data_IF_095129779457
#
_entry.id   IF_095129779457
#
_cell.length_a   1.000
_cell.length_b   1.000
_cell.length_c   1.000
_cell.angle_alpha   90.00
_cell.angle_beta   90.00
_cell.angle_gamma   90.00
#
_symmetry.space_group_name_H-M   'P 1'
#
loop_
_entity.id
_entity.type
_entity.pdbx_description
1 polymer ?
#
# COMPACT_ATOMS: atom_id res chain seq x y z
N UNK A 1 -1.22 -8.62 -3.43
CA UNK A 1 -0.82 -9.62 -1.85
C UNK A 1 -0.45 -8.11 -1.06
N UNK A 2 -0.64 -8.66 0.17
CA UNK A 2 -0.25 -7.82 1.02
C UNK A 2 1.01 -8.80 2.47
N UNK A 3 2.38 -8.16 1.74
CA UNK A 3 3.00 -9.31 2.98
C UNK A 3 3.54 -9.28 4.16
N UNK A 4 2.57 -8.61 5.12
CA UNK A 4 2.43 -9.13 6.32
C UNK A 4 2.33 -9.86 7.36
N UNK A 5 3.32 -10.60 7.93
CA UNK A 5 4.63 -10.00 7.83
C UNK A 5 5.50 -10.51 7.00
N UNK A 6 6.32 -10.04 6.62
CA UNK A 6 7.31 -10.15 5.66
C UNK A 6 8.04 -11.67 5.94
N UNK A 7 8.00 -12.51 4.72
CA UNK A 7 8.72 -13.50 4.89
C UNK A 7 9.71 -13.94 3.73
N UNK A 8 10.25 -15.17 3.29
CA UNK A 8 11.17 -15.53 2.35
C UNK A 8 9.65 -15.75 1.43
N UNK A 9 10.24 -15.30 -0.21
CA UNK A 9 9.08 -15.90 -1.67
C UNK A 9 10.21 -16.29 -2.42
N UNK A 10 9.98 -16.87 -3.19
CA UNK A 10 10.60 -17.50 -4.48
C UNK A 10 10.37 -16.79 -5.51
N UNK A 11 11.67 -16.42 -6.20
CA UNK A 11 11.31 -15.36 -7.41
C UNK A 11 10.41 -15.98 -8.47
N UNK A 12 10.02 -17.04 -8.54
CA UNK A 12 8.59 -17.70 -9.81
C UNK A 12 7.56 -17.33 -8.82
N UNK A 13 7.33 -16.95 -7.36
CA UNK A 13 6.31 -16.55 -6.66
C UNK A 13 6.00 -14.75 -6.96
N UNK A 14 7.03 -13.88 -6.82
CA UNK A 14 7.09 -12.67 -7.38
C UNK A 14 6.45 -12.53 -8.85
N UNK A 15 6.54 -13.62 -9.89
CA UNK A 15 5.86 -13.31 -11.15
C UNK A 15 4.53 -13.46 -11.55
N UNK A 16 3.52 -14.19 -10.48
CA UNK A 16 2.58 -14.70 -9.81
C UNK A 16 1.86 -13.41 -9.14
N UNK A 17 2.56 -12.35 -8.76
CA UNK A 17 1.69 -11.15 -8.17
C UNK A 17 1.24 -9.93 -9.12
N UNK A 18 0.23 -9.60 -8.83
CA UNK A 18 -0.16 -8.61 -9.62
C UNK A 18 -0.26 -7.19 -8.86
N UNK A 19 -0.76 -7.29 -7.63
CA UNK A 19 -0.33 -5.90 -6.71
C UNK A 19 0.48 -6.14 -5.50
N UNK A 20 1.46 -5.96 -5.35
CA UNK A 20 2.06 -5.63 -3.88
C UNK A 20 1.85 -4.49 -3.32
N UNK A 21 1.54 -4.83 -2.03
CA UNK A 21 1.57 -3.93 -0.97
C UNK A 21 2.30 -3.96 0.47
N UNK A 22 3.88 -3.37 0.17
CA UNK A 22 4.42 -3.82 1.19
C UNK A 22 4.29 -2.15 2.11
N UNK A 23 4.58 -2.25 2.97
CA UNK A 23 4.82 -0.77 4.08
C UNK A 23 6.72 -0.55 3.68
N UNK A 24 7.23 -0.12 4.21
CA UNK A 24 8.40 0.82 4.26
C UNK A 24 9.37 -0.57 4.59
N UNK A 25 9.46 -1.21 5.68
CA UNK A 25 9.69 -2.24 6.39
C UNK A 25 9.93 -3.24 5.43
N UNK A 26 8.75 -4.18 4.91
CA UNK A 26 8.29 -4.89 4.41
C UNK A 26 9.53 -4.99 3.22
N UNK A 27 8.98 -3.72 2.52
CA UNK A 27 9.57 -3.32 1.26
C UNK A 27 11.35 -3.56 1.69
N UNK A 28 11.58 -2.99 2.54
CA UNK A 28 13.22 -2.72 2.88
C UNK A 28 13.56 -4.24 2.89
N UNK A 29 12.72 -5.36 3.38
CA UNK A 29 12.84 -6.72 3.65
C UNK A 29 13.63 -7.41 2.35
N UNK A 30 13.01 -6.86 0.91
CA UNK A 30 12.70 -7.64 0.27
C UNK A 30 13.87 -6.87 -0.69
N UNK A 31 13.89 -5.77 -0.56
CA UNK A 31 15.00 -5.03 -1.69
C UNK A 31 16.39 -4.68 -0.82
N UNK A 32 16.26 -4.69 0.30
CA UNK A 32 17.31 -4.25 0.82
C UNK A 32 17.60 -2.88 0.96
N UNK A 33 16.76 -2.04 0.27
CA UNK A 33 16.80 -0.59 0.46
C UNK A 33 15.83 -0.17 1.15
N UNK A 34 16.86 0.77 2.53
CA UNK A 34 15.90 1.29 3.27
C UNK A 34 14.88 2.56 2.93
N UNK A 35 13.92 2.91 2.97
CA UNK A 35 13.11 3.78 2.35
C UNK A 35 13.02 5.06 3.60
N UNK A 36 13.29 6.31 3.07
CA UNK A 36 13.00 7.05 4.09
C UNK A 36 12.50 8.18 3.11
N UNK A 37 12.49 8.61 2.06
CA UNK A 37 11.97 9.54 1.00
C UNK A 37 11.23 8.74 -0.25
N UNK A 38 10.64 9.77 -1.18
CA UNK A 38 10.29 9.20 -2.08
C UNK A 38 11.45 8.57 -3.06
N UNK A 39 12.49 9.01 -3.63
CA UNK A 39 13.60 8.59 -4.36
C UNK A 39 13.79 6.91 -3.64
N UNK A 40 14.04 6.55 -2.77
CA UNK A 40 14.12 5.78 -2.41
C UNK A 40 12.94 4.70 -2.32
N UNK A 41 11.83 5.06 -2.36
CA UNK A 41 10.69 4.31 -2.44
C UNK A 41 10.28 4.07 -4.01
N UNK A 42 10.72 4.72 -4.86
CA UNK A 42 10.80 4.55 -6.28
C UNK A 42 11.86 3.32 -7.01
N UNK A 43 13.04 3.54 -5.66
CA UNK A 43 14.26 2.66 -6.04
C UNK A 43 13.86 1.31 -5.76
N UNK A 44 13.06 0.85 -4.50
CA UNK A 44 12.72 -0.36 -3.96
C UNK A 44 11.66 -0.66 -4.65
N UNK A 45 10.70 0.19 -5.32
CA UNK A 45 9.82 -0.51 -6.23
C UNK A 45 10.56 -0.87 -7.91
N UNK A 46 10.84 -0.21 -8.54
CA UNK A 46 12.06 -0.38 -9.91
C UNK A 46 12.54 -1.68 -9.24
N UNK A 47 13.02 -2.28 -7.78
CA UNK A 47 13.50 -3.55 -7.72
C UNK A 47 12.54 -4.65 -7.49
N UNK A 48 11.74 -4.42 -7.14
CA UNK A 48 10.27 -5.43 -6.70
C UNK A 48 10.05 -5.43 -8.44
N UNK A 49 10.04 -4.23 -9.16
CA UNK A 49 9.41 -4.46 -10.49
C UNK A 49 10.13 -5.35 -11.42
N UNK A 50 11.21 -5.51 -11.36
CA UNK A 50 12.42 -6.50 -11.86
C UNK A 50 12.57 -7.89 -11.51
N UNK A 51 11.96 -8.09 -9.94
CA UNK A 51 11.46 -9.39 -9.75
C UNK A 51 10.85 -10.54 -10.24
N UNK A 52 9.65 -9.53 -10.77
CA UNK A 52 8.51 -9.78 -11.93
C UNK A 52 7.17 -9.74 -11.45
N UNK A 53 6.87 -8.54 -10.49
CA UNK A 53 5.67 -7.85 -9.75
C UNK A 53 5.44 -7.02 -10.78
N UNK A 54 3.93 -7.23 -10.87
CA UNK A 54 3.56 -6.09 -12.00
C UNK A 54 3.34 -4.75 -11.53
N UNK A 55 3.02 -4.98 -10.17
CA UNK A 55 2.39 -3.64 -9.79
C UNK A 55 2.64 -3.35 -8.21
N UNK A 56 3.44 -2.32 -7.77
CA UNK A 56 4.12 -1.77 -6.80
C UNK A 56 3.41 -0.75 -5.99
N UNK A 57 2.82 -1.00 -4.67
CA UNK A 57 2.28 0.00 -3.80
C UNK A 57 2.82 -0.01 -2.75
N UNK A 58 3.79 1.01 -2.36
CA UNK A 58 4.61 1.13 -1.14
C UNK A 58 3.80 2.09 0.21
N UNK A 59 3.35 1.81 1.10
CA UNK A 59 2.94 2.46 2.03
C UNK A 59 3.66 3.01 2.88
N UNK A 60 3.63 4.75 3.12
CA UNK A 60 4.47 5.36 3.43
C UNK A 60 4.29 6.09 5.08
N UNK A 61 3.30 5.00 5.76
CA UNK A 61 2.36 5.90 7.22
C UNK A 61 1.52 7.09 6.70
N UNK A 62 1.98 7.91 7.51
CA UNK A 62 1.93 9.16 7.58
C UNK A 62 2.04 10.20 6.21
N UNK A 63 3.27 9.65 5.61
CA UNK A 63 3.65 10.57 4.33
C UNK A 63 2.76 10.10 3.15
N UNK A 64 1.76 8.94 3.23
CA UNK A 64 1.04 8.28 2.49
C UNK A 64 1.59 7.48 1.51
N UNK A 65 1.68 6.97 0.54
CA UNK A 65 2.12 5.90 -0.63
C UNK A 65 2.86 6.38 -1.70
N UNK A 66 3.55 5.66 -2.03
CA UNK A 66 4.21 5.25 -3.30
C UNK A 66 3.41 4.26 -4.48
N UNK A 67 3.20 4.72 -5.71
CA UNK A 67 2.82 3.53 -6.79
C UNK A 67 3.74 3.25 -7.91
N UNK A 68 4.37 2.38 -8.47
CA UNK A 68 4.61 1.97 -9.63
C UNK A 68 4.16 0.80 -10.19
N UNK A 69 4.14 0.64 -11.99
CA UNK A 69 4.18 -0.29 -12.71
C UNK A 69 5.25 -0.26 -13.50
N UNK A 70 6.29 0.24 -13.23
CA UNK A 70 7.40 0.39 -14.52
C UNK A 70 7.17 1.24 -15.43
N UNK A 71 5.98 2.14 -15.63
CA UNK A 71 5.20 3.16 -16.84
C UNK A 71 4.81 4.34 -15.84
N UNK A 72 4.17 4.15 -15.06
CA UNK A 72 3.35 5.23 -14.47
C UNK A 72 4.23 5.36 -13.55
N UNK A 73 4.09 6.52 -12.46
CA UNK A 73 4.55 6.44 -11.28
C UNK A 73 3.23 7.61 -10.41
N UNK A 74 3.14 7.04 -9.09
CA UNK A 74 1.99 7.80 -8.52
C UNK A 74 2.51 8.39 -6.97
N UNK A 75 2.74 9.27 -6.31
CA UNK A 75 3.02 9.53 -5.57
C UNK A 75 1.81 10.39 -4.61
N UNK A 76 1.28 10.08 -3.44
CA UNK A 76 -0.18 10.53 -3.17
C UNK A 76 0.17 10.69 -1.26
N UNK A 77 0.12 12.08 -1.16
CA UNK A 77 0.27 12.31 0.25
C UNK A 77 -1.13 11.77 1.12
N UNK A 78 -0.85 11.28 2.53
CA UNK A 78 -1.93 10.67 3.30
C UNK A 78 -3.26 11.33 4.04
N UNK A 79 -3.91 11.21 3.67
CA UNK A 79 -5.22 11.81 4.49
C UNK A 79 -5.26 11.68 5.41
N UNK A 80 -5.09 13.54 5.65
CA UNK A 80 -5.15 14.11 7.16
C UNK A 80 -6.06 14.38 7.74
N UNK A 81 -5.76 13.25 8.65
CA UNK A 81 -6.63 13.09 10.22
C UNK A 81 -5.88 12.95 11.20
N UNK A 82 -6.79 12.52 12.27
CA UNK A 82 -6.22 12.73 13.58
C UNK A 82 -6.32 11.28 13.87
N UNK A 83 -5.04 10.28 14.06
CA UNK A 83 -4.88 9.10 14.40
C UNK A 83 -4.43 9.02 15.67
N UNK A 84 -5.43 8.11 15.95
CA UNK A 84 -5.30 7.38 17.43
C UNK A 84 -4.69 6.48 17.57
N UNK A 85 -4.79 5.16 16.54
CA UNK A 85 -4.66 3.72 16.34
C UNK A 85 -4.34 3.59 14.96
N UNK A 86 -3.35 3.15 14.67
CA UNK A 86 -3.19 2.62 13.34
C UNK A 86 -2.53 0.91 13.35
N UNK A 87 -3.31 0.38 13.91
CA UNK A 87 -3.44 -1.13 14.20
C UNK A 87 -4.55 -1.93 12.80
N UNK A 88 -4.09 -2.23 11.89
CA UNK A 88 -5.26 -2.84 11.06
C UNK A 88 -5.19 -1.61 9.86
N UNK A 89 -4.21 -0.49 9.87
CA UNK A 89 -4.23 0.41 8.56
C UNK A 89 -3.99 -0.24 7.14
N UNK A 90 -3.46 -1.17 7.39
CA UNK A 90 -2.89 -1.81 6.01
C UNK A 90 -3.71 -3.07 5.35
N UNK A 91 -4.40 -2.93 6.40
CA UNK A 91 -5.79 -3.98 6.19
C UNK A 91 -6.76 -3.30 5.53
N UNK A 92 -7.23 -2.38 5.86
CA UNK A 92 -7.68 -1.15 5.36
C UNK A 92 -7.65 -0.67 3.86
N UNK A 93 -6.50 -0.40 4.13
CA UNK A 93 -6.02 -0.15 2.50
C UNK A 93 -6.06 -0.91 1.63
N UNK A 94 -5.63 -2.42 2.17
CA UNK A 94 -6.13 -3.44 1.11
C UNK A 94 -7.27 -3.71 0.84
N UNK A 95 -8.43 -3.61 1.86
CA UNK A 95 -9.72 -3.44 1.52
C UNK A 95 -10.52 -2.36 0.38
N UNK A 96 -10.00 -1.04 0.71
CA UNK A 96 -10.45 0.21 0.17
C UNK A 96 -9.96 -0.10 -1.64
N UNK A 97 -8.61 -0.61 -1.43
CA UNK A 97 -7.79 -1.05 -3.11
C UNK A 97 -8.68 -2.08 -3.78
N UNK A 98 -8.91 -2.98 -2.98
CA UNK A 98 -9.86 -4.39 -3.89
C UNK A 98 -11.10 -3.85 -3.71
N UNK A 99 -11.81 -3.37 -2.98
CA UNK A 99 -13.13 -2.60 -3.47
C UNK A 99 -12.90 -1.25 -4.81
N UNK A 100 -12.07 -0.69 -4.36
CA UNK A 100 -11.86 0.17 -5.79
C UNK A 100 -11.98 -0.67 -7.42
N UNK A 101 -10.77 -1.66 -7.27
CA UNK A 101 -10.41 -2.32 -8.56
C UNK A 101 -11.75 -3.11 -8.57
N UNK A 102 -12.73 -3.94 -7.39
CA UNK A 102 -13.60 -4.42 -7.96
C UNK A 102 -15.61 -3.28 -8.62
N UNK A 103 -15.19 -2.10 -9.17
CA UNK A 103 -15.64 -0.96 -9.05
C UNK A 103 -15.16 -0.76 -10.41
N UNK A 104 -13.85 -1.33 -11.16
CA UNK A 104 -13.63 -1.11 -12.29
C UNK A 104 -12.52 0.80 -12.79
N UNK A 105 -12.36 1.01 -11.10
CA UNK A 105 -11.90 3.11 -10.70
C UNK A 105 -10.58 2.51 -11.63
N UNK A 106 -10.19 3.72 -12.26
CA UNK A 106 -8.52 4.01 -12.75
C UNK A 106 -7.69 3.86 -11.37
N UNK A 107 -6.67 3.11 -11.77
CA UNK A 107 -5.73 2.97 -10.76
C UNK A 107 -5.58 3.71 -9.64
N UNK A 108 -5.28 5.72 -10.24
CA UNK A 108 -5.25 6.34 -9.11
C UNK A 108 -6.77 6.62 -8.28
N UNK A 109 -7.75 6.16 -8.83
CA UNK A 109 -8.78 6.50 -8.03
C UNK A 109 -9.11 5.47 -6.29
N UNK A 110 -8.46 4.03 -7.56
CA UNK A 110 -8.25 2.97 -6.16
C UNK A 110 -7.16 3.44 -4.91
N UNK A 111 -6.14 3.92 -5.72
CA UNK A 111 -5.27 4.47 -4.50
C UNK A 111 -5.70 5.29 -3.55
N UNK A 112 -6.62 6.30 -4.08
CA UNK A 112 -7.35 7.62 -3.26
C UNK A 112 -8.20 7.09 -2.18
N UNK A 113 -9.13 6.00 -2.89
CA UNK A 113 -9.86 5.28 -2.23
C UNK A 113 -9.40 4.70 -0.74
N UNK A 114 -8.27 3.87 -1.47
CA UNK A 114 -7.56 3.10 -0.07
C UNK A 114 -6.81 3.47 1.23
N UNK A 115 -6.19 5.03 0.59
CA UNK A 115 -5.46 5.72 1.39
C UNK A 115 -6.70 6.42 2.44
N UNK A 116 -7.50 7.11 1.77
CA UNK A 116 -8.63 7.67 2.56
C UNK A 116 -9.45 6.12 3.49
N UNK A 117 -9.45 5.03 3.42
CA UNK A 117 -10.08 4.47 3.86
C UNK A 117 -9.08 3.99 5.02
N UNK A 118 -7.90 3.73 4.38
CA UNK A 118 -6.46 3.81 5.43
C UNK A 118 -6.71 4.84 6.30
N UNK A 119 -6.47 5.67 6.51
CA UNK A 119 -6.64 6.94 7.20
C UNK A 119 -7.94 7.54 7.70
N UNK A 120 -9.12 7.07 8.15
CA UNK A 120 -9.91 6.63 8.41
C UNK A 120 -9.72 5.95 9.59
N UNK A 121 -9.89 4.21 9.02
CA UNK A 121 -9.29 3.03 10.51
C UNK A 121 -8.92 3.89 11.34
N UNK A 122 -8.11 4.56 10.99
CA UNK A 122 -6.78 5.56 11.93
C UNK A 122 -7.01 6.19 13.21
N UNK A 123 -8.38 6.27 13.39
CA UNK A 123 -9.32 7.78 13.76
C UNK A 123 -9.76 7.42 14.71
N UNK A 124 -10.13 5.36 14.76
CA UNK A 124 -10.37 5.01 15.84
C UNK A 124 -9.62 4.05 16.76
N UNK A 125 -10.20 3.28 17.51
CA UNK A 125 -9.67 2.43 18.71
C UNK A 125 -9.46 0.69 17.88
N UNK A 126 -8.88 0.03 17.81
CA UNK A 126 -8.78 -1.28 17.09
C UNK A 126 -8.72 -1.35 15.86
N UNK A 127 -8.63 -2.52 15.34
CA UNK A 127 -8.47 -3.05 13.90
C UNK A 127 -10.01 -3.17 13.29
N UNK A 128 -10.66 -4.35 14.02
CA UNK A 128 -12.09 -4.53 13.08
C UNK A 128 -13.09 -3.54 13.39
N UNK A 129 -13.09 -2.86 14.27
CA UNK A 129 -14.46 -2.14 14.90
C UNK A 129 -14.00 -0.85 14.19
N UNK A 130 -12.66 -0.58 14.27
CA UNK A 130 -11.91 1.07 13.18
C UNK A 130 -12.18 0.62 12.00
N UNK A 131 -12.80 -0.13 11.01
CA UNK A 131 -12.88 -0.58 10.01
C UNK A 131 -13.85 0.55 8.94
N UNK A 132 -14.24 1.68 8.51
CA UNK A 132 -15.05 2.60 8.07
C UNK A 132 -15.95 1.97 7.39
N UNK A 133 -17.41 2.38 7.42
CA UNK A 133 -18.34 2.17 6.49
C UNK A 133 -18.12 2.31 5.39
N UNK A 134 -18.86 2.11 4.10
CA UNK A 134 -19.02 3.14 2.93
C UNK A 134 -19.56 4.33 3.03
N UNK A 135 -20.54 4.33 3.95
CA UNK A 135 -21.10 5.78 4.47
C UNK A 135 -20.25 7.17 4.61
N UNK A 136 -19.02 6.56 5.38
CA UNK A 136 -18.16 7.44 5.53
C UNK A 136 -17.11 7.69 5.02
N UNK A 137 -17.49 6.63 3.85
CA UNK A 137 -15.86 7.18 2.51
C UNK A 137 -16.68 8.07 1.52
#
# INVERSE_FOLDING_TARGET
MNPAPACELSNEFFKLVDYFTPNEMEAEFYTGIKISNEKEAKQAADKLINLGIKKIIITLGEKGLFYSDGKEEIYLKATSVKAIDTTGAGDAFNGGLAFGLSKEKSIKECLELANKVAGLSTTKLGAGDAMPFLSEI
#
